data_IF_130378699174
#
_entry.id   IF_130378699174
#
_cell.length_a   1.000
_cell.length_b   1.000
_cell.length_c   1.000
_cell.angle_alpha   90.00
_cell.angle_beta   90.00
_cell.angle_gamma   90.00
#
_symmetry.space_group_name_H-M   'P 1'
#
loop_
_entity.id
_entity.type
_entity.pdbx_description
1 polymer ?
#
# COMPACT_ATOMS: atom_id res chain seq x y z
N UNK A 1 -0.38 -4.58 -5.17
CA UNK A 1 -1.97 -4.60 -5.55
C UNK A 1 -2.06 -6.11 -5.09
N UNK A 2 -1.81 -6.70 -3.62
CA UNK A 2 -2.43 -7.96 -3.53
C UNK A 2 -3.84 -8.17 -3.45
N UNK A 3 -4.24 -7.23 -2.36
CA UNK A 3 -5.79 -6.56 -1.78
C UNK A 3 -6.90 -6.62 -3.18
N UNK A 4 -6.28 -6.54 -4.18
CA UNK A 4 -7.07 -6.22 -5.45
C UNK A 4 -7.31 -7.52 -6.18
N UNK A 5 -6.46 -8.14 -5.82
CA UNK A 5 -6.91 -9.89 -6.28
C UNK A 5 -7.93 -10.68 -5.53
N UNK A 6 -8.49 -9.93 -4.47
CA UNK A 6 -8.57 -10.56 -3.60
C UNK A 6 -10.62 -10.32 -3.26
N UNK A 7 -10.58 -8.97 -3.95
CA UNK A 7 -11.91 -8.16 -3.84
C UNK A 7 -11.96 -8.00 -5.46
N UNK A 8 -12.69 -8.78 -6.30
CA UNK A 8 -13.30 -8.42 -7.20
C UNK A 8 -14.01 -7.58 -7.47
N UNK A 9 -14.03 -6.46 -8.59
CA UNK A 9 -14.60 -5.47 -8.70
C UNK A 9 -15.02 -5.20 -10.41
N UNK A 10 -16.54 -5.24 -10.55
CA UNK A 10 -16.90 -5.05 -11.69
C UNK A 10 -16.83 -3.20 -12.14
N UNK A 11 -15.86 -3.40 -13.14
CA UNK A 11 -15.45 -2.12 -13.36
C UNK A 11 -16.40 -1.79 -15.07
N UNK A 12 -18.02 -2.37 -14.88
CA UNK A 12 -18.49 -1.95 -16.08
C UNK A 12 -19.18 -0.34 -16.37
N UNK A 13 -18.65 0.20 -16.10
CA UNK A 13 -18.79 1.95 -15.82
C UNK A 13 -18.04 2.08 -17.15
N UNK A 14 -18.55 2.69 -18.21
CA UNK A 14 -17.85 3.14 -19.60
C UNK A 14 -16.64 3.87 -19.41
N UNK A 15 -15.39 3.67 -19.99
CA UNK A 15 -14.59 4.37 -20.07
C UNK A 15 -14.66 5.93 -21.10
N UNK A 16 -14.40 7.12 -20.43
CA UNK A 16 -15.10 8.73 -20.99
C UNK A 16 -13.60 8.82 -20.98
N UNK A 17 -13.78 9.30 -22.56
CA UNK A 17 -11.86 9.81 -22.75
C UNK A 17 -12.40 11.68 -23.00
N UNK A 18 -11.92 12.11 -22.44
CA UNK A 18 -12.12 13.60 -22.43
C UNK A 18 -11.07 14.23 -23.68
N UNK A 19 -11.15 15.35 -24.83
CA UNK A 19 -10.11 15.50 -25.30
C UNK A 19 -9.32 16.86 -24.52
N UNK A 20 -7.73 17.03 -24.96
CA UNK A 20 -7.33 17.88 -24.89
C UNK A 20 -8.17 19.39 -24.82
N UNK A 21 -8.23 20.15 -24.13
CA UNK A 21 -8.97 21.57 -24.00
C UNK A 21 -10.24 21.23 -24.56
N UNK A 22 -10.47 20.47 -23.98
CA UNK A 22 -12.38 20.18 -23.64
C UNK A 22 -12.65 20.41 -22.49
N UNK A 23 -13.54 21.01 -22.01
CA UNK A 23 -14.20 21.42 -20.70
C UNK A 23 -15.20 19.69 -19.86
N UNK A 24 -14.33 19.44 -19.64
CA UNK A 24 -15.07 17.96 -18.86
C UNK A 24 -16.48 18.21 -18.36
N UNK A 25 -17.27 17.25 -19.51
CA UNK A 25 -18.68 17.32 -18.76
C UNK A 25 -19.42 17.07 -17.00
N UNK A 26 -20.05 17.56 -16.37
CA UNK A 26 -20.43 16.96 -15.25
C UNK A 26 -20.78 15.38 -15.10
N UNK A 27 -21.45 14.94 -16.39
CA UNK A 27 -21.42 13.54 -16.56
C UNK A 27 -20.16 12.90 -16.54
N UNK A 28 -19.38 12.92 -17.52
CA UNK A 28 -18.07 12.82 -18.25
C UNK A 28 -17.38 12.62 -16.37
N UNK A 29 -17.50 13.69 -15.19
CA UNK A 29 -16.47 13.68 -14.13
C UNK A 29 -17.44 13.02 -13.09
N UNK A 30 -18.39 12.41 -13.21
CA UNK A 30 -19.09 11.79 -12.38
C UNK A 30 -19.08 10.24 -12.40
N UNK A 31 -18.85 9.99 -13.96
CA UNK A 31 -18.53 8.71 -14.42
C UNK A 31 -17.07 7.95 -14.05
N UNK A 32 -16.02 9.02 -14.53
CA UNK A 32 -14.93 8.80 -13.97
C UNK A 32 -14.71 8.53 -12.50
N UNK A 33 -15.20 9.22 -12.00
CA UNK A 33 -15.16 9.33 -10.11
C UNK A 33 -15.61 8.04 -9.73
N UNK A 34 -16.72 7.77 -10.38
CA UNK A 34 -17.80 6.60 -9.69
C UNK A 34 -16.59 5.29 -9.85
N UNK A 35 -15.78 5.07 -11.32
CA UNK A 35 -15.01 3.85 -11.56
C UNK A 35 -13.61 4.07 -11.10
N UNK A 36 -13.11 5.36 -10.73
CA UNK A 36 -12.07 5.09 -9.53
C UNK A 36 -12.27 4.49 -8.32
N UNK A 37 -13.32 5.36 -7.65
CA UNK A 37 -13.96 4.83 -6.13
C UNK A 37 -13.81 3.22 -6.74
N UNK A 38 -14.87 2.71 -7.54
CA UNK A 38 -15.39 1.47 -7.35
C UNK A 38 -13.73 0.65 -7.43
N UNK A 39 -12.89 1.43 -7.95
CA UNK A 39 -11.55 0.29 -8.68
C UNK A 39 -10.88 0.80 -6.72
N UNK A 40 -10.61 1.77 -6.33
CA UNK A 40 -10.24 1.94 -5.09
C UNK A 40 -10.50 1.30 -3.80
N UNK A 41 -12.03 0.84 -3.62
CA UNK A 41 -12.91 0.28 -3.32
C UNK A 41 -12.29 -1.30 -3.14
N UNK A 42 -11.36 -2.00 -4.23
CA UNK A 42 -10.71 -3.26 -3.88
C UNK A 42 -9.62 -3.50 -3.83
N UNK A 43 -9.02 -2.08 -2.98
CA UNK A 43 -7.57 -1.90 -2.24
C UNK A 43 -8.11 -2.13 -1.30
N UNK A 44 -9.32 -1.85 -0.35
CA UNK A 44 -9.42 -1.96 1.31
C UNK A 44 -9.00 -3.50 1.61
N UNK A 45 -8.49 -3.34 2.72
CA UNK A 45 -8.36 -4.51 3.48
C UNK A 45 -9.53 -5.21 4.21
N UNK A 46 -9.91 -6.25 4.42
CA UNK A 46 -11.34 -6.60 5.63
C UNK A 46 -11.24 -5.88 6.82
N UNK A 47 -10.33 -5.43 7.31
CA UNK A 47 -10.56 -4.42 8.30
C UNK A 47 -10.63 -2.91 8.53
N UNK A 48 -10.85 -2.55 6.45
CA UNK A 48 -11.66 -1.25 6.16
C UNK A 48 -10.09 -0.47 6.07
N UNK A 49 -8.82 -0.57 6.49
CA UNK A 49 -7.64 0.00 6.23
C UNK A 49 -7.53 -0.01 4.45
N UNK A 50 -6.73 1.28 4.06
CA UNK A 50 -6.12 0.40 2.79
C UNK A 50 -4.59 0.75 3.28
N UNK A 51 -3.99 -0.21 2.52
CA UNK A 51 -2.88 -0.66 3.11
C UNK A 51 -1.89 -0.17 1.37
N UNK A 52 -1.44 1.17 2.17
CA UNK A 52 0.25 1.78 1.17
C UNK A 52 1.41 1.02 1.56
N UNK A 53 2.04 1.16 0.28
CA UNK A 53 3.52 0.96 0.44
C UNK A 53 4.12 2.47 0.96
N UNK A 54 4.21 2.16 1.93
CA UNK A 54 5.40 3.65 2.72
C UNK A 54 6.58 3.44 2.22
N UNK A 55 6.96 3.37 0.42
CA UNK A 55 7.83 3.55 0.17
C UNK A 55 8.69 5.20 0.32
N UNK A 56 9.31 5.10 1.20
CA UNK A 56 9.66 6.67 2.19
C UNK A 56 10.97 6.44 2.18
N UNK A 57 11.89 7.76 2.37
CA UNK A 57 13.51 7.13 2.55
C UNK A 57 13.48 6.41 3.23
N UNK A 58 14.63 4.96 2.61
CA UNK A 58 15.14 3.96 3.33
C UNK A 58 16.02 4.18 4.63
N UNK A 59 16.30 5.49 5.28
CA UNK A 59 17.11 5.60 5.99
C UNK A 59 17.26 4.68 7.04
N UNK A 60 15.50 4.80 7.23
CA UNK A 60 14.95 3.96 8.73
C UNK A 60 15.75 2.26 8.95
N UNK A 61 15.70 1.50 7.50
CA UNK A 61 16.25 0.61 7.21
C UNK A 61 17.90 -0.10 7.95
N UNK A 62 18.96 0.86 7.44
CA UNK A 62 20.23 0.27 7.99
C UNK A 62 20.19 0.79 9.75
N UNK A 63 19.65 1.30 9.85
CA UNK A 63 19.36 1.26 11.65
C UNK A 63 18.69 0.19 12.50
N UNK A 64 17.62 -0.26 11.84
CA UNK A 64 17.02 -1.42 12.33
C UNK A 64 17.96 -2.51 11.62
N UNK A 65 18.27 -3.08 11.13
CA UNK A 65 19.21 -4.15 11.08
C UNK A 65 20.23 -4.40 11.58
N UNK A 66 21.04 -2.84 11.83
CA UNK A 66 22.27 -2.83 12.33
C UNK A 66 21.63 -3.05 14.40
N UNK A 67 21.14 -2.45 14.76
CA UNK A 67 20.24 -3.29 15.79
C UNK A 67 19.85 -4.39 16.44
N UNK A 68 19.01 -4.76 15.03
CA UNK A 68 18.93 -6.05 15.34
C UNK A 68 19.89 -7.25 15.73
N UNK A 69 20.64 -6.81 14.45
CA UNK A 69 21.89 -7.86 14.70
C UNK A 69 22.99 -7.49 15.52
N UNK A 70 23.21 -6.37 16.43
CA UNK A 70 23.59 -5.96 17.70
C UNK A 70 22.81 -6.75 18.79
N UNK A 71 21.94 -7.14 18.80
CA UNK A 71 21.32 -7.61 20.30
C UNK A 71 21.11 -8.76 19.66
N UNK A 72 20.93 -9.54 18.93
CA UNK A 72 21.00 -10.98 19.06
C UNK A 72 22.89 -11.43 19.05
N UNK A 73 23.62 -10.58 18.92
CA UNK A 73 24.98 -11.06 19.75
C UNK A 73 25.25 -10.91 20.58
N UNK A 74 24.62 -9.81 21.38
CA UNK A 74 24.48 -9.39 22.76
C UNK A 74 24.16 -10.18 23.45
N UNK A 75 22.67 -10.76 22.98
CA UNK A 75 22.38 -11.73 23.63
C UNK A 75 23.00 -13.93 23.73
N UNK A 76 23.41 -13.61 22.70
CA UNK A 76 24.19 -14.52 22.78
C UNK A 76 25.45 -14.51 23.31
N UNK A 77 26.21 -13.48 23.54
CA UNK A 77 27.39 -13.33 24.69
C UNK A 77 26.98 -13.13 25.94
N UNK A 78 25.72 -12.59 26.41
CA UNK A 78 25.35 -12.30 27.80
C UNK A 78 25.19 -14.11 28.06
N UNK A 79 24.51 -15.02 27.06
CA UNK A 79 23.82 -16.02 27.56
C UNK A 79 25.17 -17.24 27.41
N UNK A 80 26.42 -16.80 26.57
CA UNK A 80 27.53 -17.68 27.31
C UNK A 80 28.21 -17.25 28.13
N UNK A 81 28.39 -16.13 28.92
CA UNK A 81 28.87 -16.07 30.06
C UNK A 81 28.24 -16.16 31.17
N UNK A 82 26.86 -16.20 31.25
CA UNK A 82 26.17 -16.98 32.45
C UNK A 82 26.07 -17.93 32.23
N UNK A 83 25.92 -18.86 31.62
CA UNK A 83 25.67 -20.27 31.21
C UNK A 83 27.09 -21.57 31.19
N UNK A 84 28.05 -20.81 31.13
CA UNK A 84 29.42 -21.46 31.39
C UNK A 84 29.98 -20.32 32.89
#
# INVERSE_FOLDING_TARGET
MQFARENPCDLSIPRVFVKDGEDPSVEAVTQTLQRALKFYSTLQAHDGHWPGDFAGPLFYMPGLVSFQVFLSFLISYVVKVNVL
#
